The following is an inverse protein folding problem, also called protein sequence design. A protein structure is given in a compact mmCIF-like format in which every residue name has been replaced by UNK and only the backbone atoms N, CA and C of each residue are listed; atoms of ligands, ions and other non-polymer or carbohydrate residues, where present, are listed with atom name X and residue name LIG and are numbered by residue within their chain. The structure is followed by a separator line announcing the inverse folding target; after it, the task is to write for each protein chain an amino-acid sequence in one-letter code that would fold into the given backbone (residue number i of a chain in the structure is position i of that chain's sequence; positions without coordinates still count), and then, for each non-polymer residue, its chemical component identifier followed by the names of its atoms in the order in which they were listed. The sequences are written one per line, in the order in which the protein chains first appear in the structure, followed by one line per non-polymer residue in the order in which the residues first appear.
data_IF_306302649985
#
_entry.id   IF_306302649985
#
_cell.length_a   1.000
_cell.length_b   1.000
_cell.length_c   1.000
_cell.angle_alpha   90.00
_cell.angle_beta   90.00
_cell.angle_gamma   90.00
#
_symmetry.space_group_name_H-M   'P 1'
#
loop_
_entity.id
_entity.type
_entity.pdbx_description
1 polymer ?
#
# COMPACT_ATOMS: atom_id res chain seq x y z
N UNK A 1 11.27 22.08 -10.37
CA UNK A 1 12.61 21.82 -10.05
C UNK A 1 13.57 21.47 -10.22
N UNK A 2 14.94 22.09 -10.30
CA UNK A 2 16.03 21.14 -10.80
C UNK A 2 16.24 19.74 -10.19
N UNK A 3 17.12 18.61 -10.36
CA UNK A 3 16.94 17.47 -9.36
C UNK A 3 18.50 17.56 -8.94
N UNK A 4 18.30 17.31 -7.62
CA UNK A 4 19.51 16.94 -6.87
C UNK A 4 20.73 16.23 -7.74
N UNK A 5 21.97 16.86 -8.41
CA UNK A 5 22.97 16.28 -9.05
C UNK A 5 23.12 15.00 -8.21
N UNK A 6 23.83 13.94 -8.71
CA UNK A 6 24.64 12.56 -8.15
C UNK A 6 23.83 11.52 -7.61
N UNK A 7 24.91 10.22 -7.82
CA UNK A 7 24.58 8.86 -7.61
C UNK A 7 23.89 8.46 -6.23
N UNK A 8 23.70 9.50 -5.47
CA UNK A 8 22.70 9.31 -3.96
C UNK A 8 21.16 9.96 -4.72
N UNK A 9 21.25 10.29 -5.51
CA UNK A 9 20.01 10.97 -6.18
C UNK A 9 18.90 9.65 -7.11
N UNK A 10 19.62 9.25 -8.09
CA UNK A 10 19.22 8.65 -8.42
C UNK A 10 19.01 6.78 -7.41
N UNK A 11 19.42 6.56 -6.39
CA UNK A 11 19.24 5.37 -5.49
C UNK A 11 17.73 5.97 -4.69
N UNK A 12 17.58 7.04 -4.38
CA UNK A 12 16.05 7.61 -4.08
C UNK A 12 15.05 7.01 -4.59
N UNK A 13 15.36 7.01 -5.98
CA UNK A 13 13.98 6.87 -7.19
C UNK A 13 14.01 5.24 -7.01
N UNK A 14 15.26 4.86 -7.35
CA UNK A 14 15.45 3.43 -7.70
C UNK A 14 14.73 2.45 -6.06
N UNK A 15 14.81 3.26 -5.30
CA UNK A 15 14.71 3.07 -3.17
C UNK A 15 12.75 3.02 -3.59
N UNK A 16 12.33 4.19 -4.04
CA UNK A 16 11.17 4.54 -3.82
C UNK A 16 10.03 3.31 -4.92
N UNK A 17 10.96 3.04 -6.06
CA UNK A 17 10.17 1.98 -6.86
C UNK A 17 10.29 0.46 -6.17
N UNK A 18 11.21 0.57 -5.54
CA UNK A 18 10.96 -1.50 -5.08
C UNK A 18 10.32 -0.84 -3.85
N UNK A 19 10.33 -0.21 -2.55
CA UNK A 19 9.70 -0.28 -1.87
C UNK A 19 7.98 -0.07 -1.66
N UNK A 20 7.64 0.62 -3.18
CA UNK A 20 6.16 0.45 -4.00
C UNK A 20 6.01 -1.10 -4.15
N UNK A 21 6.88 -1.53 -4.89
CA UNK A 21 6.48 -2.80 -5.71
C UNK A 21 6.76 -3.59 -4.48
N UNK A 22 7.41 -3.58 -3.61
CA UNK A 22 7.61 -4.52 -2.11
C UNK A 22 5.80 -4.34 -1.72
N UNK A 23 5.57 -3.38 -1.35
CA UNK A 23 4.31 -2.75 -0.43
C UNK A 23 3.13 -3.07 -1.20
N UNK A 24 2.83 -3.02 -2.45
CA UNK A 24 1.63 -3.92 -3.04
C UNK A 24 1.52 -4.73 -3.97
N UNK A 25 3.05 -4.99 -4.30
CA UNK A 25 2.97 -6.85 -5.48
C UNK A 25 2.94 -7.62 -4.04
N UNK A 26 3.82 -7.51 -3.25
CA UNK A 26 3.89 -8.56 -2.02
C UNK A 26 3.16 -8.48 -0.76
N UNK A 27 3.42 -7.47 0.07
CA UNK A 27 2.55 -7.11 1.33
C UNK A 27 1.02 -7.55 1.15
N UNK A 28 0.65 -6.46 0.39
CA UNK A 28 -0.84 -6.28 0.00
C UNK A 28 -1.48 -7.90 -0.68
N UNK A 29 -0.64 -8.35 -1.23
CA UNK A 29 -1.09 -9.50 -2.09
C UNK A 29 -1.45 -10.54 -0.94
N UNK A 30 -0.49 -10.61 -0.47
CA UNK A 30 -0.29 -12.04 0.96
C UNK A 30 -1.28 -11.56 1.73
N UNK A 31 -1.43 -10.41 2.05
CA UNK A 31 -2.84 -10.18 3.44
C UNK A 31 -3.97 -9.75 3.10
N UNK A 32 -4.07 -9.90 1.64
CA UNK A 32 -5.72 -10.14 0.99
C UNK A 32 -5.73 -11.68 0.95
N UNK A 33 -4.98 -12.43 0.51
CA UNK A 33 -4.98 -14.08 0.30
C UNK A 33 -4.94 -14.68 1.86
N UNK A 34 -4.27 -14.19 2.79
CA UNK A 34 -4.65 -14.36 4.26
C UNK A 34 -5.58 -14.06 4.52
N UNK A 35 -6.40 -12.63 4.58
CA UNK A 35 -7.65 -12.90 4.73
C UNK A 35 -8.66 -13.15 4.04
N UNK A 36 -8.23 -13.98 2.91
CA UNK A 36 -9.71 -14.27 1.96
C UNK A 36 -9.75 -16.04 2.17
N UNK A 37 -8.72 -16.79 2.76
CA UNK A 37 -8.57 -18.27 1.60
C UNK A 37 -8.28 -18.41 3.46
N UNK A 38 -7.09 -17.58 4.16
CA UNK A 38 -7.03 -18.31 5.47
C UNK A 38 -7.85 -18.30 6.43
N UNK A 39 -8.84 -17.27 5.94
CA UNK A 39 -10.12 -16.89 7.06
C UNK A 39 -11.15 -18.24 6.93
N UNK A 40 -11.34 -18.25 5.69
CA UNK A 40 -12.78 -19.62 5.08
C UNK A 40 -11.81 -20.86 5.15
N UNK A 41 -10.56 -21.43 4.69
CA UNK A 41 -10.97 -22.60 5.19
C UNK A 41 -9.51 -23.42 5.83
N UNK A 42 -8.64 -22.16 6.92
CA UNK A 42 -7.70 -23.09 7.77
C UNK A 42 -8.30 -22.08 9.64
N UNK A 43 -9.75 -21.99 9.30
CA UNK A 43 -10.45 -21.66 10.96
C UNK A 43 -10.28 -23.27 11.94
N UNK A 44 -10.09 -24.43 11.21
CA UNK A 44 -9.88 -25.14 11.94
C UNK A 44 -8.40 -25.10 12.77
N UNK A 45 -7.30 -25.06 11.42
CA UNK A 45 -5.93 -25.14 11.96
C UNK A 45 -5.31 -23.98 12.96
N UNK A 46 -5.47 -23.11 12.32
CA UNK A 46 -5.68 -21.73 13.17
C UNK A 46 -6.26 -20.91 14.01
N UNK A 47 -6.82 -21.77 15.10
CA UNK A 47 -7.95 -21.69 16.25
C UNK A 47 -7.15 -21.22 17.02
N UNK A 48 -6.22 -21.54 17.66
CA UNK A 48 -5.55 -20.49 18.04
C UNK A 48 -5.49 -18.98 18.10
N UNK A 49 -6.16 -18.12 19.30
CA UNK A 49 -6.20 -16.37 19.32
C UNK A 49 -4.92 -16.34 19.42
N UNK A 50 -4.60 -15.63 18.60
CA UNK A 50 -3.04 -14.87 19.13
C UNK A 50 -3.51 -13.47 19.36
N UNK A 51 -3.36 -13.37 21.21
CA UNK A 51 -3.47 -11.55 21.57
C UNK A 51 -5.40 -11.63 21.50
N UNK A 52 -6.02 -12.67 21.66
CA UNK A 52 -7.44 -12.60 21.96
C UNK A 52 -7.98 -12.20 19.94
N UNK A 53 -7.86 -12.24 19.16
CA UNK A 53 -7.68 -12.75 17.67
C UNK A 53 -7.62 -13.63 16.95
N UNK A 54 -7.97 -13.85 15.95
CA UNK A 54 -8.00 -14.97 15.26
C UNK A 54 -6.64 -14.59 14.32
N UNK A 55 -5.52 -15.63 14.24
CA UNK A 55 -4.20 -15.47 14.20
C UNK A 55 -3.93 -14.77 12.45
N UNK A 56 -4.97 -15.45 11.60
CA UNK A 56 -4.64 -14.88 10.32
C UNK A 56 -5.06 -13.28 10.26
N UNK A 57 -6.14 -12.94 11.62
CA UNK A 57 -6.23 -11.36 11.18
C UNK A 57 -5.31 -10.79 12.02
N UNK A 58 -4.39 -11.44 12.31
CA UNK A 58 -3.19 -10.79 13.50
C UNK A 58 -1.73 -10.22 11.91
N UNK A 59 -2.02 -11.74 10.98
CA UNK A 59 -1.20 -11.35 9.94
C UNK A 59 -1.52 -10.72 9.16
N UNK A 60 -2.66 -10.40 8.76
CA UNK A 60 -3.51 -9.48 7.83
C UNK A 60 -2.94 -7.99 8.59
N UNK A 61 -2.94 -8.11 9.78
CA UNK A 61 -3.41 -6.56 10.38
C UNK A 61 -1.62 -6.01 10.25
N UNK A 62 -0.62 -7.17 10.67
CA UNK A 62 0.48 -6.90 10.66
C UNK A 62 0.84 -6.15 8.82
N UNK A 63 0.80 -7.18 8.15
CA UNK A 63 1.16 -6.64 6.69
C UNK A 63 0.30 -5.85 5.73
N UNK A 64 -0.67 -5.36 6.18
CA UNK A 64 -1.41 -4.27 6.55
C UNK A 64 -0.53 -2.84 6.67
N UNK A 65 -0.12 -2.71 8.33
CA UNK A 65 0.47 -1.56 8.18
C UNK A 65 2.11 -1.31 8.08
N UNK A 66 2.85 -2.80 7.76
CA UNK A 66 3.93 -2.95 6.83
C UNK A 66 3.68 -1.93 5.56
N UNK A 67 2.56 -2.16 4.94
CA UNK A 67 2.18 -2.19 3.51
C UNK A 67 2.16 -0.48 3.61
N UNK A 68 1.36 0.34 4.70
CA UNK A 68 1.00 1.75 4.70
C UNK A 68 2.49 2.58 5.38
N UNK A 69 2.95 1.49 5.71
CA UNK A 69 4.67 2.21 6.69
C UNK A 69 5.23 2.75 5.31
N UNK A 70 5.57 1.53 4.58
CA UNK A 70 6.68 1.45 3.31
C UNK A 70 5.72 2.23 2.34
N UNK A 71 5.02 2.35 2.35
CA UNK A 71 4.24 3.47 1.53
C UNK A 71 4.43 4.75 1.37
N UNK A 72 3.96 5.39 3.17
CA UNK A 72 4.22 6.80 3.45
C UNK A 72 5.59 7.09 3.38
N UNK A 73 6.81 5.93 3.52
CA UNK A 73 8.18 6.24 3.32
C UNK A 73 8.75 6.58 1.84
N UNK A 74 8.11 5.72 0.95
CA UNK A 74 8.49 5.42 -0.33
C UNK A 74 8.05 6.89 -1.07
N UNK A 75 6.89 7.48 -0.58
CA UNK A 75 5.63 8.25 -1.28
C UNK A 75 6.52 9.50 -1.11
N UNK A 76 7.33 9.73 0.12
CA UNK A 76 8.42 11.35 0.50
C UNK A 76 9.55 10.95 -0.50
N UNK A 77 10.30 9.74 -0.82
CA UNK A 77 11.00 9.84 -1.61
C UNK A 77 11.70 10.99 -2.63
N UNK A 78 10.90 10.57 -3.64
CA UNK A 78 10.84 11.53 -5.25
C UNK A 78 10.37 13.01 -4.56
N UNK A 79 10.16 13.20 -3.89
CA UNK A 79 9.95 15.16 -3.06
C UNK A 79 11.21 15.27 -2.61
N UNK A 80 11.34 14.53 -1.70
CA UNK A 80 13.27 14.85 -1.01
C UNK A 80 14.24 14.68 -2.79
N UNK A 81 14.25 13.72 -3.50
CA UNK A 81 15.38 13.65 -4.64
C UNK A 81 14.73 15.04 -5.52
N UNK A 82 13.40 15.39 -6.09
CA UNK A 82 13.12 16.39 -6.56
C UNK A 82 13.29 17.74 -5.70
N UNK A 83 12.99 17.93 -4.44
CA UNK A 83 13.08 19.51 -3.67
C UNK A 83 11.80 19.85 -4.23
N UNK A 84 10.37 19.35 -4.57
CA UNK A 84 9.44 19.56 -4.72
C UNK A 84 8.73 18.58 -6.00
N UNK A 85 7.50 19.23 -5.82
CA UNK A 85 6.41 18.72 -7.48
C UNK A 85 7.06 18.30 -8.85
N UNK A 86 6.67 17.42 -9.12
CA UNK A 86 7.36 17.13 -10.76
C UNK A 86 6.15 17.44 -11.51
N UNK A 87 6.12 18.39 -12.30
CA UNK A 87 4.56 18.81 -13.69
C UNK A 87 5.52 17.43 -14.96
N UNK A 88 6.41 17.29 -14.86
CA UNK A 88 6.87 16.33 -15.78
C UNK A 88 6.47 15.01 -15.61
N UNK A 89 5.98 14.35 -14.33
CA UNK A 89 5.89 12.85 -13.95
C UNK A 89 4.58 12.68 -14.26
N UNK A 90 3.66 13.83 -15.50
CA UNK A 90 2.00 13.43 -15.84
C UNK A 90 1.00 12.85 -14.92
N UNK A 91 0.47 11.92 -14.78
CA UNK A 91 -0.47 11.55 -14.02
C UNK A 91 -0.36 11.09 -12.83
N UNK A 92 0.87 10.07 -12.73
CA UNK A 92 1.83 9.55 -11.42
C UNK A 92 1.83 9.79 -10.34
N UNK A 93 1.78 11.32 -10.34
CA UNK A 93 1.91 12.19 -9.16
C UNK A 93 0.90 12.26 -8.02
N UNK A 94 -0.07 11.99 -8.93
CA UNK A 94 -1.74 12.78 -8.71
C UNK A 94 -2.40 11.31 -8.31
N UNK A 95 -1.92 9.50 -8.53
CA UNK A 95 -2.46 8.63 -8.29
C UNK A 95 -1.81 8.68 -7.46
N UNK A 96 -0.19 8.69 -7.29
CA UNK A 96 0.65 8.03 -5.74
C UNK A 96 0.33 9.24 -4.51
N UNK A 97 -0.51 9.90 -4.54
CA UNK A 97 -0.94 11.15 -3.66
C UNK A 97 -2.65 10.16 -3.10
N UNK A 98 -3.46 10.05 -4.37
CA UNK A 98 -4.57 8.71 -4.19
C UNK A 98 -4.48 7.54 -3.49
N UNK A 99 -3.81 7.06 -3.42
CA UNK A 99 -3.29 5.55 -3.59
C UNK A 99 -2.30 5.88 -1.64
N UNK A 100 -1.75 7.02 -1.56
CA UNK A 100 -1.16 6.78 0.04
C UNK A 100 -2.31 7.39 0.64
N UNK A 101 -3.39 8.41 0.68
CA UNK A 101 -4.43 8.56 1.28
C UNK A 101 -4.93 7.55 1.23
N UNK A 102 -5.41 6.68 0.05
CA UNK A 102 -6.18 5.58 0.60
C UNK A 102 -5.76 4.51 1.61
N UNK A 103 -4.36 4.50 1.64
CA UNK A 103 -3.44 3.18 2.39
C UNK A 103 -3.42 3.94 4.03
N UNK A 104 -3.53 4.99 3.98
CA UNK A 104 -3.74 5.84 5.68
C UNK A 104 -5.21 5.72 6.03
N UNK A 105 -5.73 5.83 5.36
CA UNK A 105 -7.52 6.05 5.26
C UNK A 105 -7.84 4.57 5.57
N UNK A 106 -7.32 3.23 5.66
CA UNK A 106 -7.71 2.23 5.14
C UNK A 106 -7.29 1.33 6.84
N UNK A 107 -6.17 1.50 7.66
CA UNK A 107 -6.06 1.58 9.14
C UNK A 107 -7.11 2.03 9.69
N UNK A 108 -7.31 3.47 9.67
CA UNK A 108 -8.19 4.49 10.56
C UNK A 108 -9.20 3.93 10.26
N UNK A 109 -10.44 3.58 9.37
CA UNK A 109 -11.30 3.08 9.13
C UNK A 109 -11.73 1.77 10.33
N UNK A 110 -10.07 1.26 9.64
CA UNK A 110 -10.33 -0.38 10.42
C UNK A 110 -10.09 -0.40 12.25
N UNK A 111 -9.63 1.06 12.23
CA UNK A 111 -10.14 1.15 14.09
C UNK A 111 -11.29 1.43 14.75
N UNK A 112 -12.36 1.79 13.81
CA UNK A 112 -13.33 1.79 13.95
C UNK A 112 -14.55 1.05 13.97
N UNK A 113 -13.94 -0.52 13.72
CA UNK A 113 -14.86 -1.28 13.30
C UNK A 113 -15.66 -1.88 14.55
N UNK A 114 -17.19 -2.11 13.92
CA UNK A 114 -18.17 -1.92 14.55
C UNK A 114 -17.90 -3.72 14.99
N UNK A 115 -18.36 -4.13 16.17
CA UNK A 115 -18.49 -5.34 16.77
C UNK A 115 -19.16 -6.36 16.05
N UNK A 116 -18.99 -7.36 16.48
CA UNK A 116 -19.26 -8.78 15.33
C UNK A 116 -20.82 -8.73 15.15
N UNK A 117 -21.56 -8.12 16.02
CA UNK A 117 -23.52 -8.73 16.26
C UNK A 117 -23.71 -7.22 15.60
N UNK A 118 -22.97 -5.81 14.93
CA UNK A 118 -23.46 -4.94 14.45
C UNK A 118 -23.81 -4.99 13.13
N UNK A 119 -25.06 -4.51 12.99
CA UNK A 119 -25.94 -4.49 11.76
C UNK A 119 -25.09 -3.56 10.75
N UNK A 120 -24.39 -2.56 11.45
CA UNK A 120 -22.70 -1.69 10.67
C UNK A 120 -21.95 -2.24 10.42
N UNK A 121 -21.86 -3.82 10.98
CA UNK A 121 -20.56 -4.49 10.30
C UNK A 121 -20.59 -4.74 8.90
N UNK A 122 -22.03 -5.48 8.32
CA UNK A 122 -21.91 -5.84 6.96
C UNK A 122 -21.31 -4.43 5.90
N UNK A 123 -21.98 -3.42 6.22
CA UNK A 123 -21.45 -2.01 5.37
C UNK A 123 -19.91 -1.87 5.85
N UNK A 124 -19.63 -1.86 6.68
CA UNK A 124 -17.76 -1.43 7.17
C UNK A 124 -16.88 -2.54 6.37
N UNK A 125 -17.67 -3.72 6.58
CA UNK A 125 -16.54 -4.98 5.84
C UNK A 125 -16.43 -4.92 4.28
N UNK A 126 -18.18 -4.46 3.50
CA UNK A 126 -18.07 -3.99 2.19
C UNK A 126 -17.25 -2.13 1.90
N UNK A 127 -17.64 -1.49 2.51
CA UNK A 127 -16.54 -0.48 2.13
C UNK A 127 -15.13 -0.53 2.62
N UNK A 128 -14.57 -0.95 3.96
CA UNK A 128 -13.37 -1.59 3.69
C UNK A 128 -13.21 -2.37 2.52
N UNK A 129 -13.04 -3.71 2.14
CA UNK A 129 -12.74 -4.31 1.12
C UNK A 129 -12.99 -3.75 -0.27
N UNK A 130 -13.78 -2.93 -0.41
CA UNK A 130 -13.88 -2.47 -2.19
C UNK A 130 -13.06 -0.91 -1.94
N UNK A 131 -12.77 0.13 -0.53
CA UNK A 131 -12.03 0.93 -0.48
C UNK A 131 -10.61 0.47 -1.38
N UNK A 132 -9.97 -0.95 -0.41
CA UNK A 132 -8.94 -1.61 0.22
C UNK A 132 -8.70 -2.22 -1.69
N UNK A 133 -9.88 -3.03 -2.44
CA UNK A 133 -9.48 -3.36 -3.85
C UNK A 133 -9.15 -2.14 -4.42
N UNK A 134 -9.82 -1.12 -4.63
CA UNK A 134 -9.74 0.26 -5.58
C UNK A 134 -8.42 0.75 -5.19
N UNK A 135 -7.65 1.13 -3.64
CA UNK A 135 -6.40 1.74 -3.86
C UNK A 135 -5.68 0.50 -4.46
N UNK A 136 -5.44 -1.04 -4.03
CA UNK A 136 -4.78 -2.15 -4.61
C UNK A 136 -4.57 -1.84 -6.70
N UNK A 137 -5.68 -1.43 -7.47
CA UNK A 137 -5.93 -1.38 -8.65
C UNK A 137 -5.37 0.22 -8.78
N UNK A 138 -5.45 1.11 -8.14
CA UNK A 138 -5.39 2.45 -8.60
C UNK A 138 -3.63 2.40 -8.27
N UNK A 139 -3.10 1.46 -7.17
CA UNK A 139 -1.48 1.30 -7.05
C UNK A 139 -0.82 0.80 -8.41
N UNK A 140 -1.53 -0.20 -8.64
CA UNK A 140 -1.03 -0.94 -10.18
C UNK A 140 -1.16 -0.03 -11.16
N UNK A 141 -1.79 1.27 -11.54
CA UNK A 141 -1.76 1.61 -12.39
C UNK A 141 -0.72 2.66 -12.10
N UNK A 142 -0.64 3.13 -11.41
CA UNK A 142 0.30 4.40 -10.63
C UNK A 142 1.89 3.66 -11.07
N UNK A 143 2.39 2.01 -10.31
CA UNK A 143 3.26 1.44 -10.93
C UNK A 143 3.59 1.74 -12.24
N UNK A 144 2.60 1.31 -13.20
CA UNK A 144 3.48 1.43 -14.85
C UNK A 144 3.22 2.72 -15.31
N UNK A 145 2.74 3.44 -14.76
CA UNK A 145 2.90 5.10 -15.01
C UNK A 145 4.18 5.54 -14.66
N UNK A 146 4.91 5.07 -13.65
CA UNK A 146 5.99 5.72 -12.52
C UNK A 146 7.07 4.40 -13.96
N UNK A 147 7.58 3.28 -14.05
CA UNK A 147 8.05 2.73 -15.07
C UNK A 147 8.16 3.83 -16.37
N UNK A 148 7.13 4.26 -17.13
CA UNK A 148 7.26 4.77 -18.49
C UNK A 148 7.99 6.32 -18.29
N UNK A 149 8.28 6.61 -17.25
CA UNK A 149 9.20 7.92 -16.74
C UNK A 149 10.21 8.23 -17.30
N UNK A 150 10.88 8.98 -17.83
CA UNK A 150 12.42 9.16 -18.55
C UNK A 150 13.26 9.53 -17.59
N UNK A 151 13.03 9.35 -16.02
CA UNK A 151 13.93 9.59 -14.80
C UNK A 151 14.68 8.31 -14.43
N UNK A 152 14.38 6.93 -15.29
CA UNK A 152 14.81 5.62 -15.21
C UNK A 152 15.78 5.13 -16.55
N UNK A 153 15.95 6.48 -17.58
CA UNK A 153 16.45 5.97 -18.27
C UNK A 153 18.16 6.24 -17.89
N UNK A 154 18.45 4.97 -17.26
CA UNK A 154 19.85 4.50 -17.22
C UNK A 154 20.67 5.30 -18.67
N UNK A 155 21.56 6.01 -18.46
CA UNK A 155 22.78 5.69 -19.41
C UNK A 155 23.43 3.66 -19.46
N UNK A 156 22.95 3.21 -20.63
CA UNK A 156 24.13 2.13 -20.94
C UNK A 156 25.57 2.30 -20.65
#
# INVERSE_FOLDING_TARGET
PKSVGGSHSLFLLKAHGALMFVAWMTTVSIGVLTARFFARFFKSVWSKAFFGQAAWFQVHRALMFTTTTLTCIAFVLPFVYRGGWSSYAGYHPYLGCIVTILAVLQPLLAAFRPPLHDPRRQMFNWTHWSVGTAARIIAVAAMFLGMDLPGLDLPG
#
